data_IF_102744096776
#
_entry.id   IF_102744096776
#
_cell.length_a   1.000
_cell.length_b   1.000
_cell.length_c   1.000
_cell.angle_alpha   90.00
_cell.angle_beta   90.00
_cell.angle_gamma   90.00
#
_symmetry.space_group_name_H-M   'P 1'
#
loop_
_entity.id
_entity.type
_entity.pdbx_description
1 polymer ?
#
# COMPACT_ATOMS: atom_id res chain seq x y z
N UNK A 1 -32.73 34.98 31.21
CA UNK A 1 -31.54 35.96 30.87
C UNK A 1 -30.59 34.94 31.03
N UNK A 2 -29.44 34.62 30.47
CA UNK A 2 -28.24 33.67 30.07
C UNK A 2 -28.30 32.55 30.11
N UNK A 3 -28.08 31.70 29.10
CA UNK A 3 -26.67 32.03 29.06
C UNK A 3 -26.57 30.63 27.45
N UNK A 4 -26.09 31.47 26.74
CA UNK A 4 -25.17 31.43 25.48
C UNK A 4 -25.14 30.01 24.52
N UNK A 5 -24.91 30.54 23.67
CA UNK A 5 -24.38 28.93 22.73
C UNK A 5 -23.54 28.56 23.07
N UNK A 6 -23.05 27.47 21.84
CA UNK A 6 -21.42 27.49 21.09
C UNK A 6 -21.25 25.36 21.41
N UNK A 7 -21.83 25.09 20.16
CA UNK A 7 -20.58 24.11 19.78
C UNK A 7 -19.74 22.84 20.87
N UNK A 8 -19.71 21.39 20.26
CA UNK A 8 -18.64 20.60 19.95
C UNK A 8 -18.88 19.78 19.19
N UNK A 9 -18.47 19.74 17.91
CA UNK A 9 -18.68 18.90 17.03
C UNK A 9 -17.06 18.25 16.83
N UNK A 10 -16.76 17.32 17.57
CA UNK A 10 -15.58 16.58 16.84
C UNK A 10 -15.56 14.99 16.52
N UNK A 11 -15.80 14.84 15.79
CA UNK A 11 -14.64 13.53 14.78
C UNK A 11 -15.52 12.02 14.81
N UNK A 12 -15.76 11.57 13.34
CA UNK A 12 -15.86 10.61 13.17
C UNK A 12 -14.67 10.22 13.17
N UNK A 13 -13.96 9.21 14.48
CA UNK A 13 -13.21 8.32 14.19
C UNK A 13 -13.67 7.35 12.90
N UNK A 14 -13.45 7.39 11.86
CA UNK A 14 -13.74 6.30 10.54
C UNK A 14 -12.03 5.66 10.65
N UNK A 15 -12.48 4.24 12.03
CA UNK A 15 -11.41 3.55 12.14
C UNK A 15 -11.73 2.78 10.83
N UNK A 16 -10.70 3.21 9.65
CA UNK A 16 -10.19 1.87 8.30
C UNK A 16 -9.97 1.02 8.88
N UNK A 17 -10.30 -0.07 10.05
CA UNK A 17 -9.66 -1.66 9.69
C UNK A 17 -9.28 -1.40 8.15
N UNK A 18 -8.04 -1.78 8.17
CA UNK A 18 -7.62 -2.38 7.14
C UNK A 18 -7.63 -4.04 7.42
N UNK A 19 -8.36 -4.36 6.84
CA UNK A 19 -8.98 -5.77 6.68
C UNK A 19 -7.22 -6.05 5.37
N UNK A 20 -6.30 -6.28 5.93
CA UNK A 20 -5.29 -7.24 5.96
C UNK A 20 -5.53 -7.81 4.99
N UNK A 21 -6.33 -8.28 3.87
CA UNK A 21 -6.63 -9.74 3.32
C UNK A 21 -5.31 -10.43 3.26
N UNK A 22 -5.14 -11.48 4.60
CA UNK A 22 -4.61 -12.51 4.38
C UNK A 22 -4.87 -13.22 3.34
N UNK A 23 -4.21 -13.27 2.01
CA UNK A 23 -4.54 -13.86 0.42
C UNK A 23 -3.93 -15.43 1.06
N UNK A 24 -5.06 -15.95 1.35
CA UNK A 24 -5.05 -17.64 1.57
C UNK A 24 -4.66 -17.92 0.24
N UNK A 25 -3.38 -18.97 0.14
CA UNK A 25 -2.74 -19.58 -0.66
C UNK A 25 -4.04 -20.83 -1.46
N UNK A 26 -4.53 -20.22 -2.55
CA UNK A 26 -5.27 -21.39 -3.87
C UNK A 26 -4.29 -21.56 -4.54
N UNK A 27 -3.34 -21.83 -4.66
CA UNK A 27 -2.47 -23.00 -5.92
C UNK A 27 -2.21 -21.94 -6.92
N UNK A 28 -2.40 -20.65 -6.73
CA UNK A 28 -2.41 -19.67 -8.07
C UNK A 28 -1.70 -18.60 -7.87
N UNK A 29 -1.48 -17.84 -9.37
CA UNK A 29 -0.63 -16.50 -9.34
C UNK A 29 -1.22 -15.75 -8.60
N UNK A 30 -0.48 -14.98 -7.48
CA UNK A 30 -0.03 -14.10 -6.84
C UNK A 30 0.44 -12.94 -7.61
N UNK A 31 -0.48 -11.70 -7.62
CA UNK A 31 0.50 -10.58 -8.42
C UNK A 31 1.29 -9.74 -7.30
N UNK A 32 2.58 -9.80 -7.96
CA UNK A 32 3.55 -8.91 -7.46
C UNK A 32 3.80 -7.22 -7.97
N UNK A 33 3.98 -6.39 -7.30
CA UNK A 33 3.85 -5.33 -7.64
C UNK A 33 4.90 -4.35 -6.80
N UNK A 34 5.28 -3.21 -7.93
CA UNK A 34 6.68 -2.39 -7.22
C UNK A 34 6.06 -1.22 -6.97
N UNK A 35 6.14 -0.71 -5.82
CA UNK A 35 5.46 1.07 -5.59
C UNK A 35 6.69 2.13 -5.96
N UNK A 36 6.02 3.08 -5.88
CA UNK A 36 6.70 4.20 -6.28
C UNK A 36 6.46 5.38 -5.87
N UNK A 37 7.14 6.15 -4.37
CA UNK A 37 6.34 7.06 -3.82
C UNK A 37 7.14 8.23 -4.48
N UNK A 38 6.26 9.42 -4.77
CA UNK A 38 6.38 10.27 -5.61
C UNK A 38 6.40 11.90 -4.46
N UNK A 39 7.21 12.92 -4.35
CA UNK A 39 6.56 14.10 -3.37
C UNK A 39 5.62 14.88 -3.12
N UNK A 40 4.78 14.42 -4.42
CA UNK A 40 3.25 15.72 -4.84
C UNK A 40 2.95 14.70 -5.78
N UNK A 41 1.51 14.90 -5.57
CA UNK A 41 0.57 13.81 -6.27
C UNK A 41 0.06 14.26 -7.92
N UNK A 42 0.92 15.36 -8.80
CA UNK A 42 1.48 15.31 -9.69
C UNK A 42 2.53 14.46 -10.35
N UNK A 43 2.94 13.25 -9.44
CA UNK A 43 4.09 12.05 -9.77
C UNK A 43 5.15 12.53 -10.84
N UNK A 44 5.32 14.04 -10.06
CA UNK A 44 6.74 14.94 -10.97
C UNK A 44 8.22 14.11 -10.38
N UNK A 45 8.22 13.81 -9.02
CA UNK A 45 9.61 13.84 -8.04
C UNK A 45 9.37 12.04 -7.80
N UNK A 46 10.24 11.24 -8.04
CA UNK A 46 10.55 9.95 -7.21
C UNK A 46 11.11 9.92 -5.83
N UNK A 47 10.82 10.16 -5.09
CA UNK A 47 11.16 10.16 -3.47
C UNK A 47 11.63 8.68 -2.92
N UNK A 48 10.82 7.43 -3.13
CA UNK A 48 11.07 6.06 -2.65
C UNK A 48 10.79 5.10 -3.46
N UNK A 49 11.07 3.81 -3.23
CA UNK A 49 10.45 2.92 -3.97
C UNK A 49 10.29 1.45 -3.28
N UNK A 50 9.52 0.80 -3.36
CA UNK A 50 9.59 -0.66 -2.89
C UNK A 50 9.46 -1.84 -3.74
N UNK A 51 10.04 -2.80 -4.04
CA UNK A 51 9.95 -3.90 -5.16
C UNK A 51 9.20 -4.96 -4.57
N UNK A 52 8.09 -5.25 -5.25
CA UNK A 52 7.39 -6.89 -5.34
C UNK A 52 8.15 -7.80 -5.09
N UNK A 53 8.04 -9.01 -3.95
CA UNK A 53 8.90 -10.05 -3.72
C UNK A 53 8.13 -10.98 -3.51
N UNK A 54 8.87 -12.28 -3.87
CA UNK A 54 8.12 -13.73 -3.91
C UNK A 54 8.77 -14.38 -2.72
N UNK A 55 8.09 -14.85 -1.41
CA UNK A 55 8.92 -15.54 -0.67
C UNK A 55 8.42 -16.89 0.57
N UNK A 56 8.35 -17.90 0.15
CA UNK A 56 8.10 -19.05 0.41
C UNK A 56 6.09 -19.49 0.06
N UNK A 57 5.85 -18.57 -1.23
CA UNK A 57 4.97 -19.24 -2.06
C UNK A 57 4.08 -17.86 -1.27
N UNK A 58 4.40 -16.58 -0.75
CA UNK A 58 3.99 -15.28 -0.34
C UNK A 58 4.58 -13.83 -1.39
N UNK A 59 3.41 -13.57 -1.78
CA UNK A 59 3.90 -12.18 -2.17
C UNK A 59 4.02 -11.17 -1.33
N UNK A 60 4.72 -10.25 -1.39
CA UNK A 60 5.14 -9.27 -0.52
C UNK A 60 5.97 -7.71 -1.32
N UNK A 61 6.31 -7.09 -0.47
CA UNK A 61 7.43 -6.03 -0.76
C UNK A 61 8.80 -5.79 -0.16
N UNK A 62 9.66 -5.65 -0.66
CA UNK A 62 11.11 -5.35 -0.19
C UNK A 62 11.04 -4.12 1.03
N UNK A 63 12.39 -4.21 1.19
CA UNK A 63 12.71 -3.04 2.20
C UNK A 63 12.63 -1.68 1.04
N UNK A 64 11.86 0.00 1.72
CA UNK A 64 11.89 0.76 1.49
C UNK A 64 12.74 1.43 0.55
N UNK A 65 13.48 2.20 -0.50
CA UNK A 65 14.30 2.92 -0.56
C UNK A 65 14.00 4.08 -0.91
N UNK A 66 14.24 4.82 0.32
CA UNK A 66 13.62 6.73 0.90
C UNK A 66 12.70 6.75 0.77
N UNK A 67 12.02 8.24 0.88
CA UNK A 67 10.38 7.75 1.51
C UNK A 67 9.30 7.43 1.43
N UNK A 68 8.34 7.26 1.75
CA UNK A 68 7.24 6.78 2.01
C UNK A 68 6.20 8.06 1.76
N UNK A 69 5.20 8.36 0.95
CA UNK A 69 4.51 9.20 0.87
C UNK A 69 3.10 8.83 0.16
N UNK A 70 2.17 9.30 0.56
CA UNK A 70 0.64 9.26 0.07
C UNK A 70 0.47 9.04 -1.69
N UNK A 71 1.75 9.56 -2.32
CA UNK A 71 1.34 9.90 -3.95
C UNK A 71 2.14 8.55 -4.05
N UNK A 72 1.39 7.27 -4.26
CA UNK A 72 1.79 6.01 -4.84
C UNK A 72 1.20 5.88 -6.43
N UNK A 73 2.43 5.38 -7.38
CA UNK A 73 2.00 4.66 -8.33
C UNK A 73 2.22 2.87 -8.09
N UNK A 74 1.14 2.27 -7.97
CA UNK A 74 1.39 1.06 -8.15
C UNK A 74 1.76 -0.34 -9.14
N UNK A 75 2.76 -0.41 -10.21
CA UNK A 75 2.84 -1.10 -11.05
C UNK A 75 3.21 -2.74 -10.68
N UNK A 76 2.22 -3.67 -11.50
CA UNK A 76 2.32 -4.41 -11.75
C UNK A 76 3.51 -5.03 -12.09
N UNK A 77 4.30 -6.32 -12.20
CA UNK A 77 6.30 -6.38 -12.30
C UNK A 77 5.97 -7.47 -13.01
N UNK A 78 5.23 -8.59 -11.79
CA UNK A 78 5.60 -10.34 -11.67
C UNK A 78 4.38 -10.75 -11.43
N UNK A 79 4.12 -11.92 -11.08
CA UNK A 79 3.66 -13.01 -9.63
C UNK A 79 4.37 -13.92 -9.38
N UNK A 80 4.01 -14.49 -8.32
CA UNK A 80 4.56 -15.28 -7.12
C UNK A 80 3.79 -16.77 -7.27
N UNK A 81 4.88 -17.47 -8.05
CA UNK A 81 4.16 -19.04 -8.33
C UNK A 81 4.44 -19.55 -7.88
N UNK A 82 4.27 -20.71 -6.89
CA UNK A 82 4.85 -21.65 -6.25
C UNK A 82 6.04 -20.88 -5.27
N UNK A 83 6.27 -20.02 -5.17
CA UNK A 83 7.87 -19.39 -4.03
C UNK A 83 8.53 -18.79 -5.12
N UNK A 84 8.10 -19.05 -6.60
CA UNK A 84 9.13 -18.58 -7.52
C UNK A 84 8.78 -17.18 -7.97
N UNK A 85 9.41 -16.15 -8.39
CA UNK A 85 9.00 -15.10 -8.86
C UNK A 85 9.12 -14.71 -10.50
N UNK A 86 8.27 -14.61 -11.07
CA UNK A 86 7.97 -14.63 -12.24
C UNK A 86 7.75 -12.94 -13.21
N UNK A 87 8.89 -12.13 -13.55
CA UNK A 87 8.64 -10.84 -13.62
C UNK A 87 8.38 -11.10 -15.41
N UNK A 88 7.39 -9.93 -15.88
CA UNK A 88 7.00 -9.98 -17.75
C UNK A 88 7.85 -8.54 -18.54
#
# INVERSE_FOLDING_TARGET
MKSTKMWSAIALVAAFAVTGTSAAQVGGDIPLYDYNYYSDATYSELVGSQSGVCYQGYAGVGPTYGTITPYEQQVQVGVCRNGVTIYW
#
